data_IF_588223118498
#
_entry.id   IF_588223118498
#
_cell.length_a   1.000
_cell.length_b   1.000
_cell.length_c   1.000
_cell.angle_alpha   90.00
_cell.angle_beta   90.00
_cell.angle_gamma   90.00
#
_symmetry.space_group_name_H-M   'P 1'
#
loop_
_entity.id
_entity.type
_entity.pdbx_description
1 polymer ?
#
# COMPACT_ATOMS: atom_id res chain seq x y z
N UNK A 1 18.46 -3.13 -15.71
CA UNK A 1 18.34 -3.75 -14.67
C UNK A 1 16.82 -3.49 -14.76
N UNK A 2 15.71 -3.99 -14.06
CA UNK A 2 14.39 -3.31 -13.41
C UNK A 2 14.47 -3.57 -12.46
N UNK A 3 14.07 -2.68 -12.10
CA UNK A 3 13.73 -2.13 -10.42
C UNK A 3 12.05 -2.57 -10.30
N UNK A 4 11.79 -3.65 -9.33
CA UNK A 4 10.53 -3.79 -8.77
C UNK A 4 10.57 -3.74 -7.47
N UNK A 5 10.40 -2.31 -6.90
CA UNK A 5 10.45 -1.65 -5.67
C UNK A 5 9.33 -2.34 -4.49
N UNK A 6 9.59 -2.20 -3.12
CA UNK A 6 8.28 -2.51 -2.30
C UNK A 6 8.28 -1.45 -1.52
N UNK A 7 6.85 -1.03 -1.21
CA UNK A 7 6.53 0.32 -0.66
C UNK A 7 6.49 1.44 -2.20
N UNK A 8 5.66 1.66 -2.49
CA UNK A 8 5.48 2.15 -3.83
C UNK A 8 5.70 3.91 -3.72
N UNK A 9 5.77 4.46 -2.32
CA UNK A 9 6.16 5.76 -1.79
C UNK A 9 7.35 6.78 -2.39
N UNK A 10 8.77 5.28 -2.84
CA UNK A 10 9.57 6.36 -3.48
C UNK A 10 9.75 6.12 -4.73
N UNK A 11 9.20 5.45 -5.67
CA UNK A 11 8.80 5.28 -6.63
C UNK A 11 8.14 6.26 -7.93
N UNK A 12 6.64 6.51 -6.54
CA UNK A 12 6.19 7.88 -7.09
C UNK A 12 6.52 8.97 -7.38
N UNK A 13 7.61 9.28 -6.36
CA UNK A 13 8.44 10.29 -6.62
C UNK A 13 9.74 10.78 -7.79
N UNK A 14 10.27 9.52 -7.80
CA UNK A 14 10.91 9.33 -9.54
C UNK A 14 9.85 9.52 -10.56
N UNK A 15 8.63 8.90 -10.51
CA UNK A 15 7.69 8.39 -11.48
C UNK A 15 7.12 9.96 -11.97
N UNK A 16 6.75 10.70 -10.97
CA UNK A 16 6.14 11.96 -11.01
C UNK A 16 7.47 13.27 -11.37
N UNK A 17 8.95 12.81 -11.16
CA UNK A 17 9.15 13.87 -11.83
C UNK A 17 9.80 13.62 -13.83
N UNK A 18 8.77 12.81 -14.33
CA UNK A 18 8.75 12.37 -15.41
C UNK A 18 10.06 11.50 -16.23
N UNK A 19 11.30 11.87 -15.61
CA UNK A 19 12.44 11.24 -16.09
C UNK A 19 12.26 9.74 -15.92
N UNK A 20 13.40 8.82 -16.92
CA UNK A 20 13.37 7.43 -17.32
C UNK A 20 13.88 7.40 -15.52
N UNK A 21 13.38 6.32 -14.86
CA UNK A 21 13.61 5.42 -13.42
C UNK A 21 13.90 4.09 -14.09
N UNK A 22 14.93 3.39 -13.09
CA UNK A 22 15.20 1.90 -12.90
C UNK A 22 13.48 1.56 -12.16
N UNK A 23 12.86 1.89 -11.72
CA UNK A 23 11.86 1.52 -11.00
C UNK A 23 10.70 1.44 -12.36
N UNK A 24 10.10 0.37 -12.64
CA UNK A 24 8.83 0.34 -13.16
C UNK A 24 7.49 -0.95 -12.87
N UNK A 25 8.30 -0.71 -11.43
CA UNK A 25 6.85 -0.90 -10.50
C UNK A 25 6.97 -0.75 -9.00
N UNK A 26 6.25 -1.11 -8.22
CA UNK A 26 6.76 -1.35 -7.00
C UNK A 26 5.00 -2.17 -6.67
N UNK A 27 5.06 -2.90 -5.33
CA UNK A 27 4.40 -3.78 -4.44
C UNK A 27 3.66 -1.99 -3.53
N UNK A 28 2.21 -1.95 -3.76
CA UNK A 28 1.76 -1.09 -3.23
C UNK A 28 0.98 -1.60 -1.66
N UNK A 29 1.96 -1.32 -0.65
CA UNK A 29 1.51 -1.92 0.53
C UNK A 29 0.51 -0.62 1.23
N UNK A 30 -0.87 -0.64 1.07
CA UNK A 30 -1.43 0.16 1.19
C UNK A 30 -1.69 0.61 2.73
N UNK A 31 -0.46 1.43 4.06
CA UNK A 31 -0.59 1.57 5.49
C UNK A 31 -1.75 2.04 6.46
N UNK A 32 -2.64 3.04 5.14
CA UNK A 32 -3.80 3.04 5.79
C UNK A 32 -4.90 1.89 5.36
N UNK A 33 -4.67 1.30 4.73
CA UNK A 33 -5.92 0.19 4.97
C UNK A 33 -5.33 -1.13 6.33
N UNK A 34 -3.98 -0.74 6.09
CA UNK A 34 -3.59 -2.02 7.15
C UNK A 34 -3.67 -1.26 8.60
N UNK A 35 -3.63 0.20 9.24
CA UNK A 35 -3.84 0.52 10.16
C UNK A 35 -5.76 0.35 10.30
N UNK A 36 -6.51 0.63 9.28
CA UNK A 36 -7.85 0.90 9.06
C UNK A 36 -8.11 -1.17 9.59
N UNK A 37 -7.22 -1.82 9.27
CA UNK A 37 -7.92 -3.19 9.28
C UNK A 37 -7.49 -3.64 11.22
N UNK A 38 -6.30 -2.72 11.53
CA UNK A 38 -5.96 -3.18 12.92
C UNK A 38 -6.78 -2.72 13.44
N UNK A 39 -7.11 -0.81 13.74
CA UNK A 39 -8.10 -0.69 14.46
C UNK A 39 -9.34 -0.89 14.45
N UNK A 40 -10.30 -1.80 13.20
CA UNK A 40 -11.03 -1.93 12.99
C UNK A 40 -11.16 -3.81 13.98
N UNK A 41 -10.29 -4.79 13.87
CA UNK A 41 -10.17 -5.50 14.57
C UNK A 41 -10.27 -4.93 16.31
N UNK A 42 -9.60 -4.02 16.50
CA UNK A 42 -9.55 -3.41 17.98
C UNK A 42 -11.07 -3.40 18.61
N UNK A 43 -11.58 -2.39 17.67
CA UNK A 43 -12.95 -2.20 17.84
C UNK A 43 -14.34 -3.20 18.07
N UNK A 44 -13.77 -4.35 17.27
CA UNK A 44 -14.96 -5.30 16.65
C UNK A 44 -15.09 -6.42 17.88
N UNK A 45 -13.40 -6.38 18.71
CA UNK A 45 -12.45 -7.10 19.67
C UNK A 45 -13.66 -5.95 21.34
N UNK A 46 -13.88 -5.14 21.29
CA UNK A 46 -14.34 -4.40 22.39
C UNK A 46 -15.56 -4.09 21.92
N UNK A 47 -16.36 -3.98 21.47
CA UNK A 47 -17.75 -3.89 21.38
C UNK A 47 -18.71 -5.18 21.06
N UNK A 48 -18.10 -6.14 20.24
CA UNK A 48 -18.74 -7.28 20.17
C UNK A 48 -18.37 -8.83 20.63
N UNK A 49 -17.07 -8.76 21.18
CA UNK A 49 -16.45 -9.81 21.81
C UNK A 49 -15.86 -10.46 20.91
N UNK A 50 -15.88 -10.34 19.78
CA UNK A 50 -15.36 -11.27 18.86
C UNK A 50 -13.55 -11.20 18.73
N UNK A 51 -13.08 -12.82 18.68
CA UNK A 51 -12.26 -12.58 19.29
C UNK A 51 -10.86 -12.35 18.07
N UNK A 52 -9.83 -11.65 18.23
CA UNK A 52 -8.46 -11.63 17.02
C UNK A 52 -8.20 -12.34 15.97
N UNK A 53 -8.63 -12.42 14.68
CA UNK A 53 -8.45 -13.29 14.03
C UNK A 53 -6.65 -13.43 14.09
N UNK A 54 -5.97 -14.99 13.74
CA UNK A 54 -4.53 -15.05 13.71
C UNK A 54 -3.86 -14.46 12.91
N UNK A 55 -4.62 -14.37 11.31
CA UNK A 55 -3.70 -13.40 10.73
C UNK A 55 -4.59 -12.36 9.95
N UNK A 56 -4.35 -11.42 9.48
CA UNK A 56 -4.88 -10.46 8.59
C UNK A 56 -4.62 -10.14 7.80
N UNK A 57 -5.15 -10.01 6.34
CA UNK A 57 -4.32 -9.90 5.14
C UNK A 57 -5.06 -8.13 4.55
N UNK A 58 -4.16 -7.53 4.26
CA UNK A 58 -4.60 -5.86 3.52
C UNK A 58 -4.32 -6.25 2.42
N UNK A 59 -5.33 -5.23 1.53
CA UNK A 59 -5.20 -5.88 0.10
C UNK A 59 -3.84 -5.38 -0.24
N UNK A 60 -3.27 -5.39 -0.92
CA UNK A 60 -2.05 -5.02 -1.84
C UNK A 60 -2.09 -5.23 -3.24
N UNK A 61 -1.42 -4.51 -4.16
CA UNK A 61 -1.45 -4.29 -5.62
C UNK A 61 -0.49 -4.21 -6.05
N UNK A 62 0.12 -4.14 -7.52
CA UNK A 62 1.06 -3.62 -7.99
C UNK A 62 1.02 -2.62 -8.37
N UNK A 63 1.42 -1.56 -8.63
CA UNK A 63 1.70 -0.38 -9.13
C UNK A 63 2.35 0.21 -10.13
N UNK A 64 2.47 1.28 -10.79
CA UNK A 64 3.87 1.32 -11.81
C UNK A 64 2.87 3.20 -12.49
N UNK A 65 3.93 3.77 -13.54
CA UNK A 65 4.04 4.93 -13.45
C UNK A 65 2.78 5.09 -14.22
N UNK A 66 2.14 4.01 -14.87
CA UNK A 66 1.04 4.58 -15.25
C UNK A 66 -1.07 4.31 -14.41
N UNK A 67 -0.27 3.60 -13.38
CA UNK A 67 -1.30 3.62 -12.48
C UNK A 67 -1.45 4.33 -11.17
N UNK A 68 -0.36 4.81 -10.64
CA UNK A 68 -0.05 4.93 -9.28
C UNK A 68 -0.92 5.96 -8.62
N UNK A 69 -1.16 7.14 -9.62
CA UNK A 69 -2.04 8.20 -9.29
C UNK A 69 -3.68 7.53 -8.96
N UNK A 70 -4.26 6.54 -9.32
CA UNK A 70 -5.35 6.42 -9.41
C UNK A 70 -5.78 4.70 -8.85
N UNK A 71 -4.46 4.44 -7.63
CA UNK A 71 -4.28 3.21 -6.78
C UNK A 71 -4.41 4.27 -5.69
N UNK A 72 -4.55 5.04 -5.19
CA UNK A 72 -4.56 5.33 -3.77
C UNK A 72 -3.06 6.09 -3.05
N UNK A 73 -2.37 5.80 -4.12
CA UNK A 73 -0.84 5.97 -3.71
C UNK A 73 -0.89 7.53 -3.23
N UNK A 74 -0.47 7.83 -2.13
CA UNK A 74 -0.44 9.48 -1.80
C UNK A 74 1.26 9.67 -2.28
N UNK A 75 1.50 10.39 -3.05
CA UNK A 75 2.99 10.82 -2.91
C UNK A 75 3.46 12.09 -2.02
N UNK A 76 3.90 11.98 -0.96
CA UNK A 76 3.95 13.21 -0.13
C UNK A 76 5.83 13.23 0.16
#
# INVERSE_FOLDING_TARGET
VIGVGLGAYLACRDWQSGKPSGMRAALFINGTEVGALAVQTMVDRLRTGKAFPPEAYAPTSMVDPGNWTTSGLTCS
#
